data_IF_888180394063
#
_entry.id   IF_888180394063
#
_cell.length_a   1.000
_cell.length_b   1.000
_cell.length_c   1.000
_cell.angle_alpha   90.00
_cell.angle_beta   90.00
_cell.angle_gamma   90.00
#
_symmetry.space_group_name_H-M   'P 1'
#
loop_
_entity.id
_entity.type
_entity.pdbx_description
1 polymer ?
#
# COMPACT_ATOMS: atom_id res chain seq x y z
N UNK A 1 -3.07 25.70 7.47
CA UNK A 1 -4.23 24.69 7.60
C UNK A 1 -3.00 23.04 6.91
N UNK A 2 -2.26 23.28 6.16
CA UNK A 2 -1.67 22.11 5.53
C UNK A 2 -0.71 21.15 6.52
N UNK A 3 -0.49 21.73 7.48
CA UNK A 3 0.91 21.19 8.22
C UNK A 3 -0.09 20.00 9.26
N UNK A 4 -0.81 20.59 9.61
CA UNK A 4 -1.98 19.45 10.64
C UNK A 4 -2.11 18.63 9.76
N UNK A 5 -2.86 18.58 8.64
CA UNK A 5 -3.21 17.50 7.81
C UNK A 5 -2.20 16.37 7.36
N UNK A 6 -0.78 16.73 7.59
CA UNK A 6 0.18 15.79 7.10
C UNK A 6 0.65 15.09 8.56
N UNK A 7 0.97 15.62 9.78
CA UNK A 7 1.10 15.62 10.74
C UNK A 7 0.00 14.02 11.60
N UNK A 8 -1.35 14.35 11.21
CA UNK A 8 -2.28 13.59 11.64
C UNK A 8 -1.89 11.98 10.66
N UNK A 9 -1.50 12.39 9.40
CA UNK A 9 -1.33 11.52 8.45
C UNK A 9 0.08 10.36 9.25
N UNK A 10 0.50 10.74 9.15
CA UNK A 10 2.36 10.69 9.99
C UNK A 10 1.69 9.71 11.52
N UNK A 11 1.26 10.28 12.01
CA UNK A 11 0.70 9.58 13.17
C UNK A 11 -0.15 8.68 13.29
N UNK A 12 -1.31 8.59 12.50
CA UNK A 12 -1.72 7.10 12.07
C UNK A 12 -1.11 6.01 11.58
N UNK A 13 -0.22 6.38 10.37
CA UNK A 13 1.03 5.45 10.23
C UNK A 13 1.85 4.82 10.86
N UNK A 14 1.96 5.56 11.84
CA UNK A 14 3.22 5.00 12.88
C UNK A 14 2.29 4.77 13.93
N UNK A 15 0.97 4.53 14.54
CA UNK A 15 0.04 3.95 15.02
C UNK A 15 -0.04 2.72 14.36
N UNK A 16 -0.51 2.55 13.37
CA UNK A 16 -1.01 0.97 12.48
C UNK A 16 0.87 0.26 12.22
N UNK A 17 1.94 1.18 12.48
CA UNK A 17 3.05 0.63 12.05
C UNK A 17 3.79 -0.02 14.06
N UNK A 18 3.03 0.42 14.88
CA UNK A 18 3.15 -0.14 16.26
C UNK A 18 2.22 -1.29 16.34
N UNK A 19 1.10 -0.80 16.45
CA UNK A 19 0.03 -1.89 16.39
C UNK A 19 0.44 -3.70 15.75
N UNK A 20 1.13 -3.09 14.39
CA UNK A 20 1.48 -4.26 13.65
C UNK A 20 2.78 -5.12 14.67
N UNK A 21 3.37 -4.28 14.88
CA UNK A 21 4.83 -4.68 15.48
C UNK A 21 4.63 -5.62 16.58
N UNK A 22 3.40 -4.58 17.44
CA UNK A 22 2.71 -6.05 19.10
C UNK A 22 2.34 -7.22 18.55
N UNK A 23 1.24 -6.77 17.14
CA UNK A 23 0.40 -8.08 17.06
C UNK A 23 2.15 -9.42 16.65
N UNK A 24 2.99 -8.71 15.97
CA UNK A 24 3.87 -10.10 15.03
C UNK A 24 5.03 -10.05 16.30
N UNK A 25 4.88 -9.40 17.45
CA UNK A 25 6.11 -9.34 18.68
C UNK A 25 7.35 -9.45 17.77
N UNK A 26 7.46 -8.31 16.85
CA UNK A 26 9.09 -8.28 16.32
C UNK A 26 10.12 -8.45 17.04
N UNK A 27 11.27 -8.80 16.68
CA UNK A 27 12.25 -9.23 18.29
C UNK A 27 13.49 -7.70 17.68
N UNK A 28 14.30 -7.73 18.10
CA UNK A 28 15.69 -6.91 18.26
C UNK A 28 16.14 -7.09 16.38
N UNK A 29 16.65 -8.64 16.62
CA UNK A 29 17.03 -9.03 15.42
C UNK A 29 16.27 -8.87 14.48
N UNK A 30 14.69 -9.00 13.87
CA UNK A 30 13.61 -8.44 13.00
C UNK A 30 13.57 -6.91 12.48
N UNK A 31 14.07 -6.37 13.53
CA UNK A 31 13.79 -4.56 13.16
C UNK A 31 14.42 -4.41 11.85
N UNK A 32 15.39 -4.84 10.93
CA UNK A 32 16.57 -4.47 10.25
C UNK A 32 15.18 -5.02 8.79
N UNK A 33 14.52 -6.58 9.64
CA UNK A 33 13.63 -7.02 7.98
C UNK A 33 12.49 -6.11 7.84
N UNK A 34 11.82 -5.61 9.28
CA UNK A 34 10.61 -4.80 9.45
C UNK A 34 10.92 -3.57 9.04
N UNK A 35 11.78 -2.72 9.74
CA UNK A 35 12.31 -1.04 8.70
C UNK A 35 12.34 -1.21 7.17
N UNK A 36 13.00 -2.77 6.53
CA UNK A 36 12.90 -2.57 5.07
C UNK A 36 11.58 -2.80 4.78
N UNK A 37 10.66 -3.45 5.09
CA UNK A 37 9.35 -3.83 4.88
C UNK A 37 8.32 -2.76 4.75
N UNK A 38 8.67 -1.65 5.63
CA UNK A 38 7.91 -0.63 6.09
C UNK A 38 8.30 0.36 5.07
N UNK A 39 9.46 0.43 4.85
CA UNK A 39 10.21 1.88 3.65
C UNK A 39 9.75 1.14 2.26
N UNK A 40 9.32 0.17 2.06
CA UNK A 40 9.07 -0.13 0.88
C UNK A 40 7.47 0.37 0.55
N UNK A 41 6.41 -0.03 1.22
CA UNK A 41 4.71 -0.01 1.83
C UNK A 41 5.29 1.91 1.48
N UNK A 42 5.68 2.54 1.93
CA UNK A 42 5.95 3.97 1.99
C UNK A 42 6.72 4.72 0.53
N UNK A 43 7.27 3.84 -0.37
CA UNK A 43 8.18 4.55 -1.37
C UNK A 43 7.24 5.23 -2.74
N UNK A 44 6.22 4.09 -2.28
CA UNK A 44 5.25 4.85 -3.99
C UNK A 44 4.51 5.98 -3.17
N UNK A 45 5.30 7.00 -4.54
CA UNK A 45 4.52 8.64 -4.76
C UNK A 45 2.73 8.08 -4.39
N UNK A 46 2.22 9.07 -4.14
CA UNK A 46 0.60 9.18 -4.41
C UNK A 46 0.40 9.50 -5.55
N UNK A 47 -0.63 8.80 -6.47
CA UNK A 47 -0.94 8.97 -7.73
C UNK A 47 -1.16 10.97 -7.61
N UNK A 48 -0.30 11.92 -8.28
CA UNK A 48 -0.10 13.21 -8.06
C UNK A 48 -1.85 13.28 -8.53
N UNK A 49 -2.12 14.77 -7.35
CA UNK A 49 -3.59 15.24 -7.74
C UNK A 49 -3.15 16.30 -8.95
N UNK A 50 -3.62 15.35 -9.82
CA UNK A 50 -3.30 16.26 -11.34
C UNK A 50 -3.57 15.79 -12.47
N UNK A 51 -3.12 14.27 -12.67
CA UNK A 51 -3.19 13.73 -13.52
C UNK A 51 -4.27 13.30 -14.26
N UNK A 52 -5.62 13.71 -13.53
CA UNK A 52 -6.61 13.58 -14.18
C UNK A 52 -6.83 14.82 -14.90
N UNK A 53 -6.53 15.98 -14.94
CA UNK A 53 -6.45 17.17 -15.99
C UNK A 53 -5.50 17.05 -16.62
N UNK A 54 -4.22 16.50 -16.48
CA UNK A 54 -2.99 15.88 -17.74
C UNK A 54 -3.67 15.12 -18.81
N UNK A 55 -4.51 14.25 -18.15
CA UNK A 55 -5.29 13.33 -18.94
C UNK A 55 -5.88 13.69 -19.99
N UNK A 56 -7.12 14.81 -19.61
CA UNK A 56 -7.89 15.45 -20.12
C UNK A 56 -7.14 16.27 -21.60
N UNK A 57 -5.91 16.68 -21.35
CA UNK A 57 -5.57 17.73 -22.54
C UNK A 57 -5.08 16.83 -23.56
N UNK A 58 -4.76 15.68 -23.64
CA UNK A 58 -4.40 14.90 -24.47
C UNK A 58 -5.29 14.37 -25.34
N UNK A 59 -4.53 14.39 -26.15
CA UNK A 59 -5.78 13.02 -27.87
C UNK A 59 -6.10 11.68 -27.26
N UNK A 60 -6.91 10.96 -27.47
CA UNK A 60 -7.62 9.60 -27.16
C UNK A 60 -6.58 8.41 -27.18
N UNK A 61 -5.29 8.44 -28.31
CA UNK A 61 -4.62 8.01 -28.64
C UNK A 61 -3.31 8.07 -27.55
N UNK A 62 -2.95 9.37 -27.38
CA UNK A 62 -2.63 9.29 -26.43
C UNK A 62 -2.04 9.23 -24.72
N UNK A 63 -3.58 9.50 -24.48
CA UNK A 63 -4.83 8.96 -23.24
C UNK A 63 -4.48 8.02 -22.83
N UNK A 64 -4.42 6.51 -24.14
CA UNK A 64 -4.33 5.12 -23.64
C UNK A 64 -2.99 5.06 -23.89
N UNK A 65 -2.22 5.54 -24.53
CA UNK A 65 -0.52 5.01 -24.02
C UNK A 65 -0.07 5.88 -22.88
N UNK A 66 -0.94 6.82 -22.39
CA UNK A 66 -0.61 7.46 -20.76
C UNK A 66 -0.62 6.53 -19.78
N UNK A 67 -2.00 5.69 -20.29
CA UNK A 67 -3.04 5.27 -19.15
C UNK A 67 -2.23 3.48 -19.03
N UNK A 68 -1.37 3.09 -20.46
CA UNK A 68 -0.46 2.05 -20.31
C UNK A 68 0.54 1.81 -19.82
N UNK A 69 1.08 3.20 -19.95
CA UNK A 69 2.38 3.13 -19.08
C UNK A 69 1.83 3.34 -17.33
N UNK A 70 1.12 4.48 -16.80
CA UNK A 70 0.81 4.72 -15.54
C UNK A 70 0.01 3.48 -15.10
N UNK A 71 -0.71 2.23 -15.77
CA UNK A 71 -0.51 0.87 -15.38
C UNK A 71 0.65 -0.13 -15.20
N UNK A 72 1.47 0.09 -16.00
CA UNK A 72 3.01 -0.52 -15.78
C UNK A 72 3.66 0.25 -14.82
N UNK A 73 3.68 1.05 -14.79
CA UNK A 73 4.33 1.45 -13.25
C UNK A 73 3.71 1.27 -11.76
N UNK A 74 2.32 1.31 -11.59
CA UNK A 74 1.83 0.81 -10.97
C UNK A 74 1.81 -0.43 -10.98
N UNK A 75 2.07 -1.46 -11.72
CA UNK A 75 2.40 -3.39 -11.38
C UNK A 75 3.59 -2.92 -11.25
N UNK A 76 4.36 -2.61 -11.93
CA UNK A 76 6.29 -3.04 -11.38
C UNK A 76 6.20 -2.12 -9.69
N UNK A 77 5.71 -1.11 -8.80
CA UNK A 77 5.29 -1.00 -8.04
C UNK A 77 5.01 -1.96 -6.58
N UNK A 78 4.19 -2.56 -7.60
CA UNK A 78 3.19 -3.97 -6.63
C UNK A 78 4.02 -5.27 -6.67
N UNK A 79 5.06 -5.23 -7.55
CA UNK A 79 6.12 -6.07 -7.79
C UNK A 79 6.93 -5.93 -6.87
N UNK A 80 7.32 -4.50 -6.74
CA UNK A 80 8.60 -4.45 -5.49
C UNK A 80 7.78 -4.30 -4.17
N UNK A 81 6.65 -4.18 -4.10
CA UNK A 81 6.21 -4.62 -2.78
C UNK A 81 5.72 -6.06 -2.32
N UNK A 82 5.72 -6.54 -3.29
CA UNK A 82 5.56 -8.12 -3.79
C UNK A 82 6.74 -8.59 -2.42
N UNK A 83 7.86 -8.28 -3.24
CA UNK A 83 9.06 -8.93 -3.12
C UNK A 83 9.41 -8.26 -1.52
N UNK A 84 9.34 -7.19 -1.42
CA UNK A 84 9.78 -7.04 0.19
C UNK A 84 8.86 -7.64 1.11
N UNK A 85 7.23 -7.98 0.46
CA UNK A 85 6.68 -9.07 1.60
C UNK A 85 7.23 -10.02 2.02
N UNK A 86 7.53 -10.81 0.50
CA UNK A 86 8.22 -12.12 0.79
C UNK A 86 9.36 -12.13 1.19
N UNK A 87 10.29 -11.18 1.26
CA UNK A 87 11.78 -11.32 1.98
C UNK A 87 11.25 -10.88 3.94
N UNK A 88 10.21 -10.03 3.86
CA UNK A 88 9.66 -10.18 5.13
C UNK A 88 9.54 -11.13 6.56
N UNK A 89 8.09 -12.01 5.15
CA UNK A 89 7.60 -13.10 6.06
C UNK A 89 9.09 -14.36 6.03
N UNK A 90 10.04 -14.43 5.12
CA UNK A 90 10.69 -15.40 4.97
C UNK A 90 11.56 -14.79 6.45
N UNK A 91 11.69 -13.86 7.16
CA UNK A 91 12.43 -13.47 8.42
C UNK A 91 11.51 -13.98 9.31
N UNK A 92 10.06 -14.16 9.65
CA UNK A 92 9.58 -14.26 10.51
C UNK A 92 9.39 -15.65 10.82
N UNK A 93 9.33 -15.78 12.43
CA UNK A 93 8.44 -17.29 12.86
C UNK A 93 7.56 -17.79 12.51
N UNK A 94 7.50 -19.32 12.66
CA UNK A 94 6.13 -19.90 12.03
C UNK A 94 4.77 -19.58 12.67
N UNK A 95 5.03 -18.73 14.18
CA UNK A 95 4.12 -17.97 14.50
C UNK A 95 3.85 -17.00 14.49
N UNK A 96 4.68 -15.90 13.78
CA UNK A 96 4.41 -14.72 13.61
C UNK A 96 4.35 -14.94 11.97
N UNK A 97 4.44 -15.77 11.26
CA UNK A 97 3.72 -15.86 9.83
C UNK A 97 1.99 -16.10 9.89
N UNK A 98 2.23 -17.04 10.63
CA UNK A 98 0.32 -17.02 11.15
C UNK A 98 -0.43 -16.23 11.19
N UNK A 99 0.14 -15.07 11.94
CA UNK A 99 -0.67 -13.87 12.52
C UNK A 99 -0.28 -12.80 11.49
N UNK A 100 0.70 -12.94 10.92
CA UNK A 100 0.71 -11.99 9.28
C UNK A 100 -0.20 -12.36 8.78
N UNK A 101 -0.27 -13.68 8.35
CA UNK A 101 -1.69 -14.24 6.94
C UNK A 101 -2.63 -14.08 7.61
N UNK A 102 -3.39 -13.99 8.88
CA UNK A 102 -4.45 -13.30 9.39
C UNK A 102 -4.86 -11.44 9.43
N UNK A 103 -3.39 -11.34 9.36
CA UNK A 103 -3.97 -9.83 9.31
C UNK A 103 -4.04 -9.35 7.68
N UNK A 104 -3.60 -10.14 7.01
CA UNK A 104 -4.04 -9.85 5.57
C UNK A 104 -5.19 -10.18 5.23
N UNK A 105 -5.33 -11.60 5.03
CA UNK A 105 -6.88 -11.75 5.35
C UNK A 105 -7.90 -11.14 5.81
N UNK A 106 -7.75 -10.26 6.85
CA UNK A 106 -8.52 -9.17 7.38
C UNK A 106 -8.32 -8.29 6.51
N UNK A 107 -7.44 -7.99 5.99
CA UNK A 107 -7.16 -6.51 4.77
C UNK A 107 -7.37 -6.98 3.53
N UNK A 108 -7.57 -8.04 3.16
CA UNK A 108 -7.48 -8.71 1.38
C UNK A 108 -8.92 -9.61 1.41
N UNK A 109 -9.87 -9.62 0.47
CA UNK A 109 -10.61 -10.66 0.48
C UNK A 109 -11.94 -11.02 1.49
N UNK A 110 -12.45 -10.37 2.25
CA UNK A 110 -13.37 -10.13 3.28
C UNK A 110 -13.90 -8.93 3.37
N UNK A 111 -15.36 -8.32 2.53
CA UNK A 111 -16.10 -7.58 3.08
C UNK A 111 -15.52 -6.04 2.23
N UNK A 112 -15.86 -5.92 0.75
CA UNK A 112 -15.97 -5.03 -0.36
C UNK A 112 -16.07 -5.38 -1.42
N UNK A 113 -17.04 -5.71 -1.90
CA UNK A 113 -17.91 -4.83 -2.87
C UNK A 113 -18.92 -5.58 -3.09
N UNK A 114 -19.92 -5.05 -1.91
CA UNK A 114 -21.42 -5.18 -1.70
C UNK A 114 -21.28 -3.51 -1.51
N UNK A 115 -22.37 -2.60 -2.69
CA UNK A 115 -22.85 -1.31 -2.59
C UNK A 115 -21.87 -0.77 -3.14
N UNK A 116 -22.30 0.38 -4.11
CA UNK A 116 -23.44 0.63 -4.90
C UNK A 116 -23.62 0.75 -6.37
N UNK A 117 -24.39 0.37 -6.90
CA UNK A 117 -24.92 0.63 -8.01
C UNK A 117 -25.89 1.60 -7.38
N UNK A 118 -26.05 2.75 -7.98
CA UNK A 118 -26.98 3.73 -7.62
C UNK A 118 -27.23 4.12 -9.50
N UNK A 119 -28.28 3.52 -10.18
CA UNK A 119 -28.91 4.18 -11.34
C UNK A 119 -29.23 5.58 -10.74
N UNK A 120 -29.23 6.72 -11.46
CA UNK A 120 -29.91 7.70 -11.95
C UNK A 120 -29.19 8.91 -12.34
N UNK A 121 -30.04 9.21 -13.70
CA UNK A 121 -30.10 9.95 -15.23
C UNK A 121 -29.78 9.44 -15.92
#
# INVERSE_FOLDING_TARGET
MMQHHLERRQQRVAQRQERLKQILQITPAQEGAWSTWIASRQAGKPLQRGQRAELARLTTPERIDRMRALRAARAAEADRRGEATKTFYAALTPAQQKAFDALQAERGFGRGAGHRGHHRG
#
